data_IF_213324910706
#
_entry.id   IF_213324910706
#
_cell.length_a   1.000
_cell.length_b   1.000
_cell.length_c   1.000
_cell.angle_alpha   90.00
_cell.angle_beta   90.00
_cell.angle_gamma   90.00
#
_symmetry.space_group_name_H-M   'P 1'
#
loop_
_entity.id
_entity.type
_entity.pdbx_description
1 polymer ?
#
# COMPACT_ATOMS: atom_id res chain seq x y z
N UNK A 1 -19.78 -4.28 -4.67
CA UNK A 1 -18.52 -3.36 -5.45
C UNK A 1 -17.90 -4.94 -5.38
N UNK A 2 -16.38 -4.76 -6.54
CA UNK A 2 -15.59 -6.14 -6.89
C UNK A 2 -14.47 -5.48 -7.02
N UNK A 3 -13.13 -6.02 -6.66
CA UNK A 3 -11.97 -5.55 -6.94
C UNK A 3 -11.09 -6.36 -7.94
N UNK A 4 -10.65 -6.13 -9.14
CA UNK A 4 -10.25 -6.93 -9.99
C UNK A 4 -8.83 -7.65 -9.71
N UNK A 5 -9.06 -8.82 -10.07
CA UNK A 5 -7.34 -9.37 -9.67
C UNK A 5 -6.51 -8.95 -10.15
N UNK A 6 -5.00 -8.83 -10.17
CA UNK A 6 -3.84 -8.20 -10.31
C UNK A 6 -3.75 -6.93 -9.76
N UNK A 7 -4.57 -6.76 -8.37
CA UNK A 7 -4.64 -5.45 -7.77
C UNK A 7 -4.51 -5.64 -6.31
N UNK A 8 -3.20 -4.62 -5.85
CA UNK A 8 -3.23 -4.04 -4.39
C UNK A 8 -4.30 -2.78 -3.86
N UNK A 9 -4.69 -2.70 -2.92
CA UNK A 9 -5.31 -1.67 -2.29
C UNK A 9 -4.74 -1.68 -0.98
N UNK A 10 -4.36 -0.15 -0.72
CA UNK A 10 -4.45 0.26 0.87
C UNK A 10 -5.57 0.77 1.06
N UNK A 11 -5.75 0.21 2.49
CA UNK A 11 -7.31 1.08 3.00
C UNK A 11 -6.56 1.06 4.44
N UNK A 12 -7.65 2.40 4.95
CA UNK A 12 -7.83 2.34 6.34
C UNK A 12 -9.42 2.09 6.81
N UNK A 13 -9.13 2.17 7.94
CA UNK A 13 -10.45 1.73 8.73
C UNK A 13 -11.45 2.78 9.05
N UNK A 14 -13.11 2.40 8.97
CA UNK A 14 -13.65 3.78 9.17
C UNK A 14 -13.42 4.16 10.22
N UNK A 15 -13.96 5.40 10.36
CA UNK A 15 -14.04 6.41 11.25
C UNK A 15 -14.87 7.38 11.02
N UNK A 16 -15.55 8.51 12.39
CA UNK A 16 -16.24 9.07 11.99
C UNK A 16 -16.23 10.86 10.92
N UNK A 17 -14.73 10.94 11.40
CA UNK A 17 -14.41 11.88 10.40
C UNK A 17 -12.86 11.43 9.16
N UNK A 18 -12.41 12.15 7.94
CA UNK A 18 -11.48 11.43 7.59
C UNK A 18 -10.54 12.08 7.93
N UNK A 19 -10.14 12.86 8.88
CA UNK A 19 -8.93 13.28 10.13
C UNK A 19 -8.47 11.88 11.13
N UNK A 20 -9.61 11.82 11.72
CA UNK A 20 -9.58 10.14 12.72
C UNK A 20 -9.33 8.61 11.89
N UNK A 21 -10.10 8.62 10.41
CA UNK A 21 -9.53 7.89 9.59
C UNK A 21 -8.24 7.62 9.21
N UNK A 22 -7.62 8.93 8.90
CA UNK A 22 -6.28 9.39 8.52
C UNK A 22 -4.76 8.33 9.89
N UNK A 23 -5.34 8.85 10.63
CA UNK A 23 -4.74 8.07 12.01
C UNK A 23 -5.17 6.23 12.40
N UNK A 24 -5.67 5.67 11.27
CA UNK A 24 -5.58 4.40 11.62
C UNK A 24 -4.89 3.43 10.44
N UNK A 25 -4.41 2.94 11.38
CA UNK A 25 -3.33 1.74 10.25
C UNK A 25 -4.04 1.30 8.80
N UNK A 26 -2.88 1.29 8.27
CA UNK A 26 -3.22 0.53 6.83
C UNK A 26 -3.67 -0.92 7.11
N UNK A 27 -4.84 -1.54 6.19
CA UNK A 27 -4.59 -2.99 5.81
C UNK A 27 -4.53 -3.09 4.26
N UNK A 28 -3.77 -4.03 3.64
CA UNK A 28 -3.33 -3.97 2.30
C UNK A 28 -4.44 -4.93 2.00
N UNK A 29 -5.47 -5.17 1.21
CA UNK A 29 -6.21 -5.80 0.00
C UNK A 29 -5.09 -6.58 -0.89
N UNK A 30 -4.96 -7.72 -1.50
CA UNK A 30 -4.02 -8.18 -2.08
C UNK A 30 -4.79 -9.25 -2.82
N UNK A 31 -5.31 -8.67 -4.36
CA UNK A 31 -6.20 -9.61 -5.26
C UNK A 31 -5.36 -10.34 -6.10
N UNK A 32 -4.96 -11.20 -5.88
CA UNK A 32 -3.30 -11.95 -7.04
C UNK A 32 -4.05 -12.23 -8.34
N UNK A 33 -3.53 -12.32 -9.50
CA UNK A 33 -4.18 -13.09 -10.91
C UNK A 33 -3.54 -14.39 -10.87
N UNK A 34 -4.03 -14.65 -11.64
CA UNK A 34 -3.43 -16.12 -12.07
C UNK A 34 -1.98 -16.32 -12.35
N UNK A 35 -1.78 -15.35 -12.32
CA UNK A 35 -0.31 -15.08 -13.21
C UNK A 35 0.72 -15.59 -11.88
N UNK A 36 -0.06 -15.02 -10.90
CA UNK A 36 0.80 -14.70 -9.56
C UNK A 36 1.47 -13.20 -9.07
N UNK A 37 0.30 -12.44 -9.94
CA UNK A 37 0.75 -10.79 -9.90
C UNK A 37 -0.60 -10.14 -9.15
N UNK A 38 0.27 -9.20 -8.58
CA UNK A 38 -0.95 -7.59 -8.21
C UNK A 38 0.20 -6.52 -7.61
N UNK A 39 -0.48 -5.61 -8.22
CA UNK A 39 0.75 -4.33 -8.22
C UNK A 39 -0.69 -3.05 -7.30
N UNK A 40 -0.21 -2.29 -6.75
CA UNK A 40 -0.43 -1.45 -6.29
C UNK A 40 0.02 -0.12 -6.14
N UNK A 41 -0.80 1.20 -5.80
CA UNK A 41 -0.20 2.11 -4.95
C UNK A 41 -1.01 3.41 -4.35
N UNK A 42 -0.19 4.22 -3.93
CA UNK A 42 -0.95 4.86 -2.45
C UNK A 42 0.03 6.35 -2.08
N UNK A 43 -0.73 7.05 -2.48
CA UNK A 43 -0.21 8.69 -2.40
C UNK A 43 -0.52 9.33 -1.17
N UNK A 44 0.39 9.39 -0.46
CA UNK A 44 -0.14 10.03 0.89
C UNK A 44 0.60 11.24 1.32
N UNK A 45 -0.43 12.66 1.45
CA UNK A 45 0.14 14.02 2.47
C UNK A 45 -0.94 14.46 3.01
N UNK A 46 -0.58 15.31 3.53
CA UNK A 46 -1.47 16.20 4.66
C UNK A 46 -3.01 16.60 4.13
N UNK A 47 -3.15 16.51 2.72
CA UNK A 47 -4.61 16.88 2.65
C UNK A 47 -4.66 18.22 2.31
N UNK A 48 -4.08 19.52 2.86
CA UNK A 48 -3.85 20.80 2.79
C UNK A 48 -2.79 21.56 1.82
N UNK A 49 -2.40 20.97 1.32
CA UNK A 49 -0.75 21.71 0.32
C UNK A 49 -1.66 21.90 -0.55
N UNK A 50 -1.54 23.16 -1.54
CA UNK A 50 -1.91 23.49 -2.69
C UNK A 50 -1.48 23.00 -4.05
N UNK A 51 -0.24 22.38 -4.02
CA UNK A 51 -0.26 21.53 -4.85
C UNK A 51 0.17 20.16 -4.79
N UNK A 52 -0.36 19.50 -5.20
CA UNK A 52 -0.17 17.84 -4.83
C UNK A 52 1.31 17.82 -5.47
N UNK A 53 1.90 16.97 -4.56
CA UNK A 53 3.63 16.25 -4.67
C UNK A 53 4.57 17.11 -5.09
N UNK A 54 4.50 18.36 -4.58
CA UNK A 54 5.30 19.62 -4.92
C UNK A 54 7.02 19.04 -4.44
N UNK A 55 8.31 19.90 -5.17
CA UNK A 55 9.39 19.38 -4.75
C UNK A 55 9.86 20.15 -3.50
N UNK A 56 9.79 19.17 -2.39
CA UNK A 56 9.67 19.54 -0.75
C UNK A 56 8.53 19.49 -0.28
N UNK A 57 7.32 18.71 -0.59
CA UNK A 57 6.48 18.95 0.01
C UNK A 57 5.87 17.77 1.28
N UNK A 58 4.86 17.91 1.68
CA UNK A 58 4.80 16.78 2.81
C UNK A 58 3.72 15.98 2.31
N UNK A 59 4.66 14.72 1.49
CA UNK A 59 4.01 13.87 0.92
C UNK A 59 4.59 12.31 0.38
N UNK A 60 4.47 11.43 0.68
CA UNK A 60 4.76 10.16 0.08
C UNK A 60 4.50 9.20 -0.76
N UNK A 61 4.82 8.88 -1.32
CA UNK A 61 4.19 8.13 -2.86
C UNK A 61 4.94 6.43 -2.54
N UNK A 62 3.96 5.65 -2.28
CA UNK A 62 4.34 3.86 -1.64
C UNK A 62 3.57 3.26 -3.19
N UNK A 63 4.88 2.12 -3.73
CA UNK A 63 4.10 1.61 -4.63
C UNK A 63 4.46 -0.10 -4.14
N UNK A 64 3.48 -0.94 -4.66
CA UNK A 64 3.64 -2.49 -4.20
C UNK A 64 3.78 -2.79 -5.16
N UNK A 65 4.82 -3.48 -6.20
CA UNK A 65 4.90 -4.58 -7.20
C UNK A 65 5.00 -5.54 -6.54
N UNK A 66 4.05 -6.88 -7.13
CA UNK A 66 4.72 -8.14 -6.40
C UNK A 66 5.38 -8.78 -7.77
N UNK A 67 5.65 -9.82 -7.44
CA UNK A 67 6.98 -10.92 -7.94
C UNK A 67 6.54 -12.35 -7.93
N UNK A 68 6.44 -12.84 -8.60
CA UNK A 68 6.18 -14.73 -8.17
C UNK A 68 7.69 -15.12 -8.20
N UNK A 69 7.99 -16.35 -6.88
CA UNK A 69 9.03 -16.76 -7.36
C UNK A 69 9.05 -17.98 -6.83
N UNK A 70 8.89 -18.84 -7.67
CA UNK A 70 8.67 -20.16 -7.44
C UNK A 70 6.79 -19.80 -6.89
N UNK A 71 6.21 -20.87 -6.09
CA UNK A 71 5.00 -20.95 -5.55
C UNK A 71 4.71 -19.63 -4.39
N UNK A 72 5.67 -19.02 -4.26
CA UNK A 72 5.76 -17.66 -3.63
C UNK A 72 5.27 -16.26 -4.27
N UNK A 73 4.46 -15.41 -4.04
CA UNK A 73 4.19 -14.07 -4.10
C UNK A 73 4.51 -13.03 -2.92
N UNK A 74 5.87 -12.49 -3.48
CA UNK A 74 6.66 -11.46 -3.06
C UNK A 74 6.14 -10.18 -3.41
N UNK A 75 5.66 -9.11 -2.50
CA UNK A 75 5.58 -7.79 -2.30
C UNK A 75 6.29 -7.88 -1.48
N UNK A 76 6.81 -6.32 -2.45
CA UNK A 76 7.89 -5.09 -1.90
C UNK A 76 7.00 -3.82 -1.92
N UNK A 77 7.73 -2.79 -1.25
CA UNK A 77 7.00 -1.57 -0.60
C UNK A 77 8.38 -0.82 -1.57
N UNK A 78 8.32 0.09 -2.62
CA UNK A 78 8.89 1.57 -3.18
C UNK A 78 8.33 2.29 -2.59
N UNK A 79 8.94 3.49 -2.04
CA UNK A 79 8.47 4.57 -1.36
C UNK A 79 9.62 5.74 -1.83
N UNK A 80 8.71 6.60 -2.53
CA UNK A 80 9.35 8.03 -2.74
C UNK A 80 8.75 8.87 -1.64
N UNK A 81 9.89 9.96 -1.42
CA UNK A 81 9.53 10.92 -0.40
C UNK A 81 9.07 10.41 0.81
N UNK A 82 9.52 9.49 1.66
CA UNK A 82 9.21 8.74 2.53
C UNK A 82 9.30 9.40 3.74
N UNK A 83 9.96 10.46 4.08
CA UNK A 83 10.11 10.36 5.67
C UNK A 83 8.94 11.94 5.95
N UNK A 84 7.90 11.99 5.12
CA UNK A 84 6.50 12.44 5.67
C UNK A 84 5.84 11.00 5.97
N UNK A 85 5.87 10.04 5.33
CA UNK A 85 4.89 8.73 6.22
C UNK A 85 5.68 8.60 7.30
N UNK A 86 7.05 8.48 7.28
CA UNK A 86 7.89 8.11 8.49
C UNK A 86 7.21 9.15 9.87
N UNK A 87 7.28 10.21 9.20
CA UNK A 87 7.13 11.27 10.27
C UNK A 87 5.47 11.39 11.25
N UNK A 88 4.42 10.75 10.01
CA UNK A 88 3.17 10.55 10.34
C UNK A 88 2.78 9.23 11.29
N UNK A 89 4.15 8.59 11.06
CA UNK A 89 4.12 6.85 12.01
C UNK A 89 2.77 6.32 11.50
N UNK A 90 2.75 6.24 10.15
CA UNK A 90 1.25 5.17 9.50
C UNK A 90 2.18 3.67 9.69
N UNK A 91 1.52 2.85 9.53
CA UNK A 91 1.87 1.38 9.49
C UNK A 91 0.75 0.86 8.79
N UNK A 92 1.06 -0.31 8.14
CA UNK A 92 0.47 -1.47 7.39
C UNK A 92 0.29 -2.68 8.75
N UNK A 93 -0.80 -2.42 9.31
CA UNK A 93 -0.86 -4.05 10.47
C UNK A 93 -1.70 -4.81 9.96
N UNK A 94 -2.17 -5.14 8.55
CA UNK A 94 -2.78 -6.26 8.00
C UNK A 94 -2.60 -6.34 6.77
N UNK A 95 -2.48 -7.51 6.04
CA UNK A 95 -2.21 -8.33 4.80
C UNK A 95 -3.23 -9.17 4.92
N UNK A 96 -4.20 -9.22 3.57
CA UNK A 96 -5.89 -10.15 3.28
C UNK A 96 -4.82 -10.42 1.74
N UNK A 97 -5.15 -11.60 1.26
CA UNK A 97 -4.99 -12.16 0.32
C UNK A 97 -6.26 -12.87 -0.49
N UNK A 98 -6.14 -12.32 -1.56
CA UNK A 98 -7.61 -13.25 -2.61
C UNK A 98 -7.19 -13.76 -3.68
N UNK A 99 -7.34 -14.87 -4.09
CA UNK A 99 -7.04 -15.76 -5.14
C UNK A 99 -7.59 -16.94 -6.11
N UNK A 100 -7.55 -17.45 -6.68
CA UNK A 100 -8.26 -18.31 -7.18
C UNK A 100 -7.16 -19.78 -6.54
N UNK A 101 -5.91 -19.58 -6.75
CA UNK A 101 -4.85 -20.31 -6.98
C UNK A 101 -3.85 -20.47 -5.59
N UNK A 102 -3.77 -21.48 -4.80
CA UNK A 102 -3.08 -21.24 -3.20
C UNK A 102 -1.59 -21.05 -3.50
N UNK A 103 -1.46 -19.58 -3.44
CA UNK A 103 0.11 -19.43 -3.35
C UNK A 103 0.25 -18.46 -1.73
N UNK A 104 2.14 -18.50 -1.89
CA UNK A 104 2.18 -18.03 -0.32
C UNK A 104 2.43 -17.05 -0.48
N UNK A 105 2.18 -15.35 0.17
CA UNK A 105 2.36 -14.39 0.55
C UNK A 105 3.35 -13.92 1.43
N UNK A 106 4.01 -13.40 0.84
CA UNK A 106 5.32 -12.49 1.91
C UNK A 106 5.28 -11.11 1.23
N UNK A 107 5.45 -10.18 2.58
CA UNK A 107 5.81 -8.60 2.24
C UNK A 107 7.39 -8.53 2.42
N UNK A 108 8.35 -8.08 1.80
CA UNK A 108 9.42 -7.58 2.02
C UNK A 108 9.03 -6.15 2.63
N UNK A 109 9.69 -5.82 3.74
CA UNK A 109 10.39 -4.39 4.02
C UNK A 109 11.08 -3.97 3.33
N UNK A 110 11.21 -2.96 1.96
CA UNK A 110 12.31 -2.09 1.89
C UNK A 110 11.92 -0.72 2.25
N UNK A 111 13.13 -0.36 3.11
CA UNK A 111 13.13 1.16 3.63
C UNK A 111 13.06 2.29 2.69
N UNK A 112 12.81 2.99 2.96
CA UNK A 112 12.39 4.40 2.06
C UNK A 112 14.10 4.65 1.94
N UNK A 113 14.13 4.84 1.21
CA UNK A 113 16.07 5.91 0.80
C UNK A 113 15.83 7.63 1.09
#
# INVERSE_FOLDING_TARGET
MHVHEGNILAMQGEAYTTELAHKIAFHLLVAVNNSGNANGEVFLDDGEELEMGKDGGNWSLVKFPSKLLGDEVKIKSEVVNGKFAVGQKWIIEKMSQYSLDVWTLSLISITAT
#
